data_IF_885711621043
#
_entry.id   IF_885711621043
#
_cell.length_a   1.000
_cell.length_b   1.000
_cell.length_c   1.000
_cell.angle_alpha   90.00
_cell.angle_beta   90.00
_cell.angle_gamma   90.00
#
_symmetry.space_group_name_H-M   'P 1'
#
loop_
_entity.id
_entity.type
_entity.pdbx_description
1 polymer ?
#
# COMPACT_ATOMS: atom_id res chain seq x y z
N UNK A 1 -25.55 17.41 -28.84
CA UNK A 1 -25.34 17.46 -27.53
C UNK A 1 -24.25 18.55 -27.93
N UNK A 2 -24.19 19.49 -26.60
CA UNK A 2 -23.20 20.92 -26.72
C UNK A 2 -22.04 20.28 -25.21
N UNK A 3 -20.91 20.11 -25.49
CA UNK A 3 -20.27 20.15 -23.82
C UNK A 3 -19.65 21.31 -23.99
N UNK A 4 -19.70 21.52 -22.23
CA UNK A 4 -19.16 22.81 -22.16
C UNK A 4 -17.67 22.63 -21.34
N UNK A 5 -16.70 23.02 -21.51
CA UNK A 5 -15.72 22.96 -20.43
C UNK A 5 -15.64 23.88 -19.57
N UNK A 6 -14.98 23.14 -18.44
CA UNK A 6 -15.23 23.84 -17.13
C UNK A 6 -14.30 25.21 -16.78
N UNK A 7 -14.14 25.90 -16.02
CA UNK A 7 -13.49 26.98 -15.92
C UNK A 7 -11.49 26.12 -15.46
N UNK A 8 -10.72 27.07 -16.04
CA UNK A 8 -9.38 26.44 -15.51
C UNK A 8 -9.47 26.60 -13.84
N UNK A 9 -8.96 25.67 -13.11
CA UNK A 9 -8.78 25.30 -11.92
C UNK A 9 -7.94 24.58 -11.15
N UNK A 10 -7.42 24.97 -9.95
CA UNK A 10 -6.83 23.55 -9.27
C UNK A 10 -7.34 22.11 -9.28
N UNK A 11 -6.86 21.31 -9.47
CA UNK A 11 -7.25 19.98 -9.52
C UNK A 11 -7.85 19.38 -8.26
N UNK A 12 -7.53 19.50 -6.53
CA UNK A 12 -7.90 19.66 -6.14
C UNK A 12 -9.73 20.84 -5.49
N UNK A 13 -9.93 21.46 -6.36
CA UNK A 13 -10.87 22.44 -6.49
C UNK A 13 -11.85 21.57 -7.08
N UNK A 14 -11.72 21.25 -8.24
CA UNK A 14 -12.26 20.68 -9.47
C UNK A 14 -13.38 19.44 -9.06
N UNK A 15 -14.89 19.87 -9.72
CA UNK A 15 -15.75 18.66 -9.11
C UNK A 15 -15.34 17.29 -9.30
N UNK A 16 -14.33 17.00 -10.33
CA UNK A 16 -13.44 15.24 -10.42
C UNK A 16 -12.76 14.80 -8.90
N UNK A 17 -12.11 16.12 -8.41
CA UNK A 17 -11.70 15.87 -7.04
C UNK A 17 -12.78 15.28 -6.12
N UNK A 18 -13.83 16.45 -6.24
CA UNK A 18 -14.76 15.97 -4.82
C UNK A 18 -16.07 14.64 -4.83
N UNK A 19 -15.69 14.34 -6.17
CA UNK A 19 -16.30 13.04 -6.74
C UNK A 19 -15.06 12.04 -6.12
N UNK A 20 -14.06 11.79 -6.51
CA UNK A 20 -12.63 11.03 -6.03
C UNK A 20 -12.51 11.15 -4.76
N UNK A 21 -12.76 11.81 -3.96
CA UNK A 21 -12.54 12.46 -2.40
C UNK A 21 -13.72 11.46 -1.85
N UNK A 22 -14.90 11.87 -2.23
CA UNK A 22 -16.26 10.69 -1.60
C UNK A 22 -15.93 9.73 -1.89
N UNK A 23 -15.69 9.13 -2.62
CA UNK A 23 -15.73 7.86 -3.67
C UNK A 23 -14.89 6.67 -2.43
N UNK A 24 -13.46 6.89 -2.08
CA UNK A 24 -12.73 6.02 -1.02
C UNK A 24 -12.61 6.73 -0.08
N UNK A 25 -13.33 8.15 0.73
CA UNK A 25 -13.91 8.18 2.09
C UNK A 25 -15.17 7.36 2.41
N UNK A 26 -16.31 6.98 1.70
CA UNK A 26 -17.55 6.38 1.91
C UNK A 26 -16.76 4.75 1.36
N UNK A 27 -16.21 4.66 0.77
CA UNK A 27 -16.46 3.08 0.20
C UNK A 27 -15.19 2.11 0.82
N UNK A 28 -14.24 3.13 1.49
CA UNK A 28 -12.86 2.17 1.78
C UNK A 28 -13.00 0.97 1.16
N UNK A 29 -12.68 -0.31 1.82
CA UNK A 29 -12.66 -1.50 1.37
C UNK A 29 -13.08 -1.97 -0.05
N UNK A 30 -14.33 -1.43 -0.05
CA UNK A 30 -15.23 -1.72 -1.13
C UNK A 30 -15.36 -1.31 -1.95
N UNK A 31 -14.27 -0.36 -2.68
CA UNK A 31 -13.59 0.19 -3.77
C UNK A 31 -13.10 -1.09 -3.95
N UNK A 32 -12.14 -1.58 -3.85
CA UNK A 32 -11.61 -2.77 -4.29
C UNK A 32 -12.07 -4.19 -4.63
N UNK A 33 -13.23 -4.63 -3.70
CA UNK A 33 -14.03 -5.88 -3.39
C UNK A 33 -14.82 -5.73 -4.34
N UNK A 34 -15.45 -4.95 -4.81
CA UNK A 34 -16.61 -5.29 -5.98
C UNK A 34 -15.95 -5.13 -7.01
N UNK A 35 -14.59 -5.27 -7.33
CA UNK A 35 -13.86 -5.04 -8.85
C UNK A 35 -14.03 -4.34 -9.34
N UNK A 36 -14.69 -2.99 -8.61
CA UNK A 36 -14.75 -1.63 -9.43
C UNK A 36 -13.55 -0.62 -9.94
N UNK A 37 -12.82 -1.07 -9.03
CA UNK A 37 -11.27 -0.69 -9.04
C UNK A 37 -10.19 -2.09 -9.30
N UNK A 38 -9.82 -2.38 -10.87
CA UNK A 38 -8.61 -3.26 -10.74
C UNK A 38 -7.65 -3.41 -9.80
N UNK A 39 -6.84 -4.35 -9.08
CA UNK A 39 -6.50 -4.35 -8.05
C UNK A 39 -5.01 -5.16 -8.50
N UNK A 40 -5.59 -6.46 -9.15
CA UNK A 40 -4.86 -7.89 -9.56
C UNK A 40 -2.96 -7.51 -10.08
N UNK A 41 -3.13 -6.69 -10.78
CA UNK A 41 -1.75 -5.80 -11.46
C UNK A 41 -1.06 -5.38 -10.89
N UNK A 42 -1.08 -4.72 -9.56
CA UNK A 42 -0.17 -4.26 -8.27
C UNK A 42 0.06 -4.97 -7.18
N UNK A 43 -0.95 -6.11 -6.84
CA UNK A 43 -1.81 -6.74 -5.74
C UNK A 43 -1.60 -7.90 -5.83
N UNK A 44 -0.40 -9.16 -6.22
CA UNK A 44 -0.09 -9.93 -6.19
C UNK A 44 1.56 -10.38 -6.37
N UNK A 45 1.30 -11.82 -5.46
CA UNK A 45 3.06 -12.09 -5.45
C UNK A 45 3.80 -12.06 -6.17
N UNK A 46 3.54 -11.79 -7.30
CA UNK A 46 5.11 -12.21 -8.48
C UNK A 46 5.61 -10.39 -8.45
N UNK A 47 4.64 -9.77 -8.65
CA UNK A 47 4.72 -8.44 -8.95
C UNK A 47 5.51 -7.67 -7.11
N UNK A 48 4.62 -8.03 -6.28
CA UNK A 48 5.67 -7.98 -4.93
C UNK A 48 6.67 -8.36 -4.52
N UNK A 49 7.05 -9.98 -5.04
CA UNK A 49 8.49 -10.51 -5.25
C UNK A 49 9.35 -9.81 -6.21
N UNK A 50 9.28 -8.96 -7.25
CA UNK A 50 10.28 -8.51 -7.70
C UNK A 50 9.93 -7.14 -6.85
N UNK A 51 9.19 -6.25 -6.52
CA UNK A 51 9.81 -5.11 -5.50
C UNK A 51 10.61 -5.75 -4.22
N UNK A 52 10.13 -6.34 -3.70
CA UNK A 52 11.17 -6.95 -2.17
C UNK A 52 12.45 -7.26 -2.80
N UNK A 53 12.64 -7.41 -4.14
CA UNK A 53 14.05 -8.24 -4.43
C UNK A 53 14.92 -6.97 -4.85
N UNK A 54 14.31 -5.90 -5.47
CA UNK A 54 14.78 -4.75 -5.79
C UNK A 54 15.32 -3.59 -4.26
N UNK A 55 14.27 -3.81 -3.42
CA UNK A 55 14.43 -3.37 -2.20
C UNK A 55 15.76 -3.91 -1.19
N UNK A 56 15.70 -5.16 -1.30
CA UNK A 56 16.42 -6.10 -0.77
C UNK A 56 17.94 -5.94 -1.24
N UNK A 57 18.52 -5.86 -2.79
CA UNK A 57 19.48 -5.60 -3.57
C UNK A 57 20.17 -4.36 -3.14
N UNK A 58 19.15 -3.64 -2.94
CA UNK A 58 19.21 -2.18 -2.47
C UNK A 58 19.80 -1.75 -1.35
N UNK A 59 19.74 -2.46 -0.21
CA UNK A 59 19.24 -2.38 1.29
C UNK A 59 20.38 -3.25 2.02
N UNK A 60 20.68 -4.67 1.36
CA UNK A 60 21.22 -5.55 2.05
C UNK A 60 22.83 -5.01 2.69
N UNK A 61 22.99 -3.88 2.39
CA UNK A 61 24.74 -4.08 2.60
C UNK A 61 24.69 -2.46 4.18
N UNK A 62 23.16 -1.93 3.83
CA UNK A 62 23.01 -1.13 4.88
C UNK A 62 23.53 -1.80 6.48
N UNK A 63 24.21 -0.84 6.74
CA UNK A 63 24.05 -0.96 8.46
C UNK A 63 23.70 -0.61 8.93
N UNK A 64 22.11 0.56 8.99
CA UNK A 64 21.33 1.16 9.54
C UNK A 64 20.62 0.08 10.81
N UNK A 65 20.43 0.07 11.91
CA UNK A 65 19.79 -0.61 12.28
C UNK A 65 18.49 -0.76 12.42
N UNK A 66 17.67 0.51 12.03
CA UNK A 66 16.04 0.58 11.43
C UNK A 66 16.14 0.83 10.00
N UNK A 67 15.29 0.04 9.37
CA UNK A 67 14.89 0.29 8.00
C UNK A 67 13.27 0.79 8.44
N UNK A 68 12.86 1.98 7.77
CA UNK A 68 11.78 2.44 7.85
C UNK A 68 10.92 2.54 5.91
N UNK A 69 10.23 1.90 5.79
CA UNK A 69 9.83 1.83 4.19
C UNK A 69 8.17 2.35 4.51
N UNK A 70 7.43 3.13 3.82
CA UNK A 70 6.41 3.87 3.72
C UNK A 70 5.78 3.54 2.28
N UNK A 71 4.44 2.90 2.55
CA UNK A 71 3.75 2.85 0.94
C UNK A 71 2.82 3.93 1.47
N UNK A 72 2.48 4.79 0.22
CA UNK A 72 1.70 5.80 -0.51
C UNK A 72 0.69 5.33 -1.02
N UNK A 73 -1.19 5.06 -0.26
CA UNK A 73 -1.43 4.49 -0.96
C UNK A 73 -2.03 2.81 -0.66
N UNK A 74 -2.37 2.64 0.28
CA UNK A 74 -2.63 1.36 1.05
C UNK A 74 -3.34 -0.02 -0.24
N UNK A 75 -4.13 0.80 -1.26
CA UNK A 75 -4.93 0.06 -1.80
C UNK A 75 -5.79 -1.04 -0.57
N UNK A 76 -5.90 -2.35 -1.49
CA UNK A 76 -6.31 -3.49 -0.72
C UNK A 76 -5.58 -4.03 0.44
N UNK A 77 -4.49 -2.87 0.90
CA UNK A 77 -3.62 -3.74 2.00
C UNK A 77 -3.23 -5.10 1.39
N UNK A 78 -3.27 -5.27 0.29
CA UNK A 78 -2.59 -7.36 -0.46
C UNK A 78 -1.32 -6.94 -0.67
N UNK A 79 -0.54 -5.44 -1.06
CA UNK A 79 0.44 -5.70 -2.24
C UNK A 79 1.69 -5.67 -1.14
N UNK A 80 0.91 -5.10 0.27
CA UNK A 80 1.79 -4.66 1.73
C UNK A 80 2.14 -6.02 2.07
N UNK A 81 1.20 -7.05 2.45
CA UNK A 81 1.10 -8.34 2.89
C UNK A 81 1.98 -9.30 1.74
N UNK A 82 1.97 -9.29 0.53
CA UNK A 82 2.64 -10.15 -0.17
C UNK A 82 4.34 -9.64 0.07
N UNK A 83 4.52 -8.62 -0.42
CA UNK A 83 5.76 -7.71 0.11
C UNK A 83 5.96 -7.82 0.96
N UNK A 84 5.91 -8.14 2.42
CA UNK A 84 6.95 -8.31 3.56
C UNK A 84 6.74 -9.92 3.82
N UNK A 85 5.89 -10.67 2.86
CA UNK A 85 6.21 -12.19 2.80
C UNK A 85 7.08 -12.67 2.11
N UNK A 86 7.07 -11.53 0.75
CA UNK A 86 8.12 -12.18 -0.38
C UNK A 86 9.61 -11.83 0.56
N UNK A 87 9.93 -10.79 1.06
CA UNK A 87 10.60 -10.23 1.48
C UNK A 87 11.03 -10.69 3.35
N UNK A 88 10.97 -11.39 3.83
CA UNK A 88 10.71 -12.57 4.90
C UNK A 88 11.64 -13.97 3.91
N UNK A 89 10.94 -14.33 3.26
CA UNK A 89 11.82 -15.31 2.32
C UNK A 89 12.87 -15.09 1.29
N UNK A 90 13.18 -13.75 0.92
CA UNK A 90 14.39 -13.45 0.29
C UNK A 90 15.07 -13.20 1.59
N UNK A 91 15.04 -12.92 2.97
CA UNK A 91 15.83 -13.02 4.10
C UNK A 91 16.34 -14.09 4.19
N UNK A 92 15.65 -14.51 4.32
CA UNK A 92 15.89 -16.28 4.99
C UNK A 92 16.36 -17.27 4.26
N UNK A 93 16.52 -17.01 2.81
CA UNK A 93 17.25 -17.96 1.75
C UNK A 93 18.47 -17.15 1.78
N UNK A 94 18.77 -15.52 2.14
CA UNK A 94 19.80 -14.98 2.14
C UNK A 94 20.91 -14.83 3.91
N UNK A 95 20.15 -15.43 4.09
CA UNK A 95 20.42 -15.50 5.90
C UNK A 95 20.71 -14.32 6.15
N UNK A 96 19.88 -13.65 5.80
CA UNK A 96 19.93 -11.85 6.00
C UNK A 96 19.23 -11.80 7.46
N UNK A 97 19.38 -11.07 8.13
CA UNK A 97 18.76 -10.41 9.63
C UNK A 97 18.34 -8.76 9.02
N UNK A 98 17.87 -8.63 8.04
CA UNK A 98 17.41 -7.25 7.27
C UNK A 98 15.66 -7.03 7.51
N UNK A 99 15.29 -8.63 7.38
CA UNK A 99 14.26 -8.54 7.59
C UNK A 99 13.79 -7.95 9.29
N UNK A 100 14.48 -8.10 10.11
CA UNK A 100 14.33 -8.02 11.78
C UNK A 100 14.26 -6.76 11.58
N UNK A 101 15.27 -5.68 10.73
CA UNK A 101 15.15 -4.23 10.73
C UNK A 101 14.01 -3.28 10.09
N UNK A 102 13.53 -4.19 9.53
CA UNK A 102 12.22 -3.17 8.85
C UNK A 102 10.87 -2.67 9.54
N UNK A 103 10.53 -1.65 9.59
CA UNK A 103 9.72 -1.02 9.69
C UNK A 103 8.35 -0.74 8.80
N UNK A 104 7.66 -1.35 8.80
CA UNK A 104 6.88 -1.32 7.30
C UNK A 104 5.43 -0.45 8.00
N UNK A 105 5.23 1.34 7.33
CA UNK A 105 4.18 1.65 7.55
C UNK A 105 3.51 1.59 5.98
N UNK A 106 2.01 1.04 6.33
CA UNK A 106 1.30 1.28 5.30
C UNK A 106 0.53 2.59 5.38
N UNK A 107 0.18 3.39 4.31
CA UNK A 107 -0.50 5.27 4.48
C UNK A 107 -1.80 4.69 3.45
N UNK A 108 -2.84 5.45 3.75
CA UNK A 108 -3.90 5.84 2.94
C UNK A 108 -4.85 7.30 3.19
N UNK A 109 -5.20 7.90 2.40
CA UNK A 109 -5.66 9.07 2.61
C UNK A 109 -7.57 9.12 3.23
N UNK A 110 -7.69 7.91 2.96
CA UNK A 110 -8.94 7.18 3.47
C UNK A 110 -8.92 6.66 4.37
N UNK A 111 -8.91 7.40 5.56
CA UNK A 111 -9.11 6.89 7.07
C UNK A 111 -9.88 5.35 7.28
N UNK A 112 -11.34 5.90 6.09
CA UNK A 112 -12.14 4.12 6.23
C UNK A 112 -10.85 3.31 5.51
N UNK A 113 -10.64 3.33 4.89
CA UNK A 113 -9.58 2.27 4.26
C UNK A 113 -8.96 1.41 5.03
N UNK A 114 -7.92 2.52 5.85
CA UNK A 114 -6.65 2.06 6.91
C UNK A 114 -7.36 1.37 8.09
N UNK A 115 -8.65 1.73 8.28
CA UNK A 115 -9.69 0.83 9.43
C UNK A 115 -9.79 -0.77 9.25
N UNK A 116 -10.36 -0.37 7.57
CA UNK A 116 -10.50 -1.52 7.48
C UNK A 116 -9.42 -2.70 6.93
N UNK A 117 -8.35 -2.24 6.81
CA UNK A 117 -7.15 -3.02 6.58
C UNK A 117 -6.70 -3.01 7.76
N UNK A 118 -6.25 -2.47 8.97
CA UNK A 118 -6.72 -3.13 10.20
C UNK A 118 -7.44 -4.36 11.00
N UNK A 119 -8.55 -3.91 10.48
CA UNK A 119 -10.16 -5.23 10.80
C UNK A 119 -9.44 -6.23 10.22
N UNK A 120 -9.33 -6.47 8.94
CA UNK A 120 -8.71 -7.20 7.67
C UNK A 120 -8.42 -9.06 8.17
N UNK A 121 -7.44 -8.51 9.55
CA UNK A 121 -6.49 -9.57 10.31
C UNK A 121 -5.29 -10.18 9.65
N UNK A 122 -5.30 -9.53 8.04
CA UNK A 122 -4.03 -9.80 7.27
C UNK A 122 -2.51 -9.41 7.72
N UNK A 123 -2.45 -8.45 8.91
CA UNK A 123 -1.26 -8.12 9.39
C UNK A 123 -0.91 -8.91 11.13
N UNK A 124 -1.98 -9.42 11.88
CA UNK A 124 -2.08 -10.16 12.90
C UNK A 124 -0.78 -10.97 12.87
N UNK A 125 -0.27 -11.37 11.65
CA UNK A 125 1.37 -12.25 12.34
C UNK A 125 2.10 -10.92 12.70
N UNK A 126 1.95 -9.64 12.20
CA UNK A 126 3.10 -8.62 12.56
C UNK A 126 2.66 -7.65 13.59
N UNK A 127 3.43 -7.30 14.53
CA UNK A 127 3.42 -6.23 15.67
C UNK A 127 2.81 -5.13 15.06
N UNK A 128 1.72 -5.01 15.06
CA UNK A 128 0.93 -3.38 15.02
C UNK A 128 0.93 -2.53 15.66
N UNK A 129 2.15 -1.46 15.59
CA UNK A 129 2.04 -0.44 16.51
C UNK A 129 1.53 0.39 16.08
N UNK A 130 0.15 1.25 16.84
CA UNK A 130 -0.83 2.02 16.66
C UNK A 130 0.85 3.53 16.73
N UNK A 131 1.29 4.01 16.57
CA UNK A 131 2.19 5.47 16.17
C UNK A 131 0.79 6.37 16.34
#
# INVERSE_FOLDING_TARGET
MKFKLGELQSFDKSPIWTIHDKYYQENGKNSWKNGHIPFNITSNSRFAYQNAKIFFEAVKDSSLEKLYIMEMGAGSGIFAYYFLEQLKIICEQKKSDLFKRVHYMITDYSVTNLNDIKNSKVFDEYQLNNT
#
